data_IF_235009241739
#
_entry.id   IF_235009241739
#
_cell.length_a   1.000
_cell.length_b   1.000
_cell.length_c   1.000
_cell.angle_alpha   90.00
_cell.angle_beta   90.00
_cell.angle_gamma   90.00
#
_symmetry.space_group_name_H-M   'P 1'
#
loop_
_entity.id
_entity.type
_entity.pdbx_description
1 polymer ?
#
# COMPACT_ATOMS: atom_id res chain seq x y z
N UNK A 1 -17.66 -36.44 9.20
CA UNK A 1 -17.93 -35.70 10.24
C UNK A 1 -16.67 -34.61 10.36
N UNK A 2 -15.58 -34.82 9.74
CA UNK A 2 -14.80 -33.50 9.86
C UNK A 2 -15.23 -32.35 9.14
N UNK A 3 -15.85 -32.36 7.59
CA UNK A 3 -16.54 -31.54 6.93
C UNK A 3 -17.22 -30.44 7.59
N UNK A 4 -18.07 -30.87 8.75
CA UNK A 4 -19.17 -30.27 9.45
C UNK A 4 -18.98 -29.50 10.47
N UNK A 5 -17.33 -29.80 11.11
CA UNK A 5 -16.58 -29.37 12.43
C UNK A 5 -15.92 -28.13 11.35
N UNK A 6 -15.49 -28.21 10.18
CA UNK A 6 -15.06 -27.10 9.58
C UNK A 6 -15.85 -26.13 9.22
N UNK A 7 -17.18 -26.36 8.56
CA UNK A 7 -17.99 -25.63 8.08
C UNK A 7 -19.04 -24.75 9.44
N UNK A 8 -19.01 -25.31 10.16
CA UNK A 8 -19.46 -25.02 11.90
C UNK A 8 -18.76 -24.04 12.06
N UNK A 9 -17.43 -24.09 12.19
CA UNK A 9 -16.50 -23.28 12.89
C UNK A 9 -16.11 -22.25 11.95
N UNK A 10 -16.36 -22.32 10.39
CA UNK A 10 -16.18 -21.25 9.92
C UNK A 10 -17.57 -19.94 9.76
N UNK A 11 -18.74 -20.81 10.04
CA UNK A 11 -20.06 -20.12 10.16
C UNK A 11 -20.45 -18.99 11.69
N UNK A 12 -19.47 -19.75 12.24
CA UNK A 12 -18.82 -18.89 13.77
C UNK A 12 -17.98 -17.80 13.88
N UNK A 13 -17.15 -17.80 12.60
CA UNK A 13 -16.10 -16.87 13.04
C UNK A 13 -16.62 -15.61 11.67
N UNK A 14 -17.71 -16.08 10.80
CA UNK A 14 -18.09 -14.92 9.78
C UNK A 14 -19.43 -14.24 10.72
N UNK A 15 -20.01 -15.06 11.67
CA UNK A 15 -20.86 -13.96 12.50
C UNK A 15 -20.26 -13.65 13.83
N UNK A 16 -19.42 -14.12 14.32
CA UNK A 16 -18.23 -12.94 15.50
C UNK A 16 -18.38 -11.80 14.52
N UNK A 17 -17.64 -11.68 13.17
CA UNK A 17 -16.84 -10.72 12.90
C UNK A 17 -18.26 -9.67 12.37
N UNK A 18 -19.16 -10.18 11.61
CA UNK A 18 -20.56 -9.73 11.29
C UNK A 18 -21.00 -8.94 12.67
N UNK A 19 -20.97 -9.29 13.94
CA UNK A 19 -21.28 -8.45 14.93
C UNK A 19 -20.79 -7.23 15.44
N UNK A 20 -19.39 -7.47 15.25
CA UNK A 20 -18.19 -6.60 15.76
C UNK A 20 -18.39 -5.33 14.32
N UNK A 21 -18.50 -5.97 13.15
CA UNK A 21 -18.79 -4.22 11.85
C UNK A 21 -20.65 -4.24 12.51
N UNK A 22 -21.33 -4.30 12.80
CA UNK A 22 -22.89 -4.04 12.52
C UNK A 22 -22.81 -2.98 13.77
N UNK A 23 -21.56 -2.93 15.12
CA UNK A 23 -21.15 -2.38 16.42
C UNK A 23 -20.87 -0.92 15.82
N UNK A 24 -20.03 -1.01 14.13
CA UNK A 24 -19.57 0.50 14.33
C UNK A 24 -20.22 1.56 13.38
N UNK A 25 -21.04 0.69 12.54
CA UNK A 25 -21.91 1.25 11.29
C UNK A 25 -22.59 2.16 12.28
N UNK A 26 -23.27 2.17 13.32
CA UNK A 26 -24.35 2.50 13.42
C UNK A 26 -24.30 4.31 14.39
N UNK A 27 -23.55 4.69 14.18
CA UNK A 27 -22.87 6.23 14.48
C UNK A 27 -22.28 7.15 12.88
N UNK A 28 -23.21 7.77 12.47
CA UNK A 28 -22.64 8.73 11.70
C UNK A 28 -23.38 9.00 10.80
N UNK A 29 -24.17 9.93 11.30
CA UNK A 29 -25.90 11.37 10.66
C UNK A 29 -25.47 12.40 10.95
N UNK A 30 -25.25 13.00 9.10
CA UNK A 30 -25.75 14.50 9.22
C UNK A 30 -24.47 15.49 8.94
N UNK A 31 -24.50 16.11 7.78
CA UNK A 31 -25.36 16.92 7.11
C UNK A 31 -24.26 17.69 5.74
N UNK A 32 -25.42 17.62 4.46
CA UNK A 32 -24.44 18.32 3.15
C UNK A 32 -25.46 19.72 3.40
N UNK A 33 -24.93 20.83 2.69
CA UNK A 33 -24.32 20.78 1.36
C UNK A 33 -23.71 22.10 1.13
N UNK A 34 -23.05 22.46 0.35
CA UNK A 34 -22.57 23.64 -0.82
C UNK A 34 -21.23 23.72 -1.56
N UNK A 35 -21.70 24.30 -2.97
CA UNK A 35 -20.93 24.21 -4.02
C UNK A 35 -20.03 25.58 -3.89
N UNK A 36 -19.07 25.46 -4.88
CA UNK A 36 -18.19 26.80 -5.06
C UNK A 36 -17.83 26.27 -6.10
N UNK A 37 -17.87 27.01 -7.14
CA UNK A 37 -17.56 27.01 -8.48
C UNK A 37 -15.89 27.50 -8.83
N UNK A 38 -14.97 26.52 -9.05
CA UNK A 38 -13.81 26.03 -8.98
C UNK A 38 -13.45 27.29 -10.62
N UNK A 39 -12.78 28.44 -10.36
CA UNK A 39 -11.75 29.52 -11.20
C UNK A 39 -10.56 28.93 -12.08
N UNK A 40 -10.45 28.96 -12.83
CA UNK A 40 -9.16 28.45 -14.06
C UNK A 40 -7.58 28.81 -12.75
N UNK A 41 -7.18 27.67 -12.25
CA UNK A 41 -5.83 28.11 -11.67
C UNK A 41 -5.34 26.24 -12.17
N UNK A 42 -4.17 25.93 -12.28
CA UNK A 42 -3.49 25.07 -12.68
C UNK A 42 -3.56 24.04 -11.36
N UNK A 43 -4.45 23.47 -10.74
CA UNK A 43 -4.56 22.82 -9.18
C UNK A 43 -3.51 21.27 -10.30
N UNK A 44 -2.66 21.10 -9.35
CA UNK A 44 -1.78 19.73 -9.32
C UNK A 44 -2.31 19.75 -7.72
N UNK A 45 -3.24 18.99 -7.80
CA UNK A 45 -3.70 17.67 -6.20
C UNK A 45 -2.84 17.43 -5.60
N UNK A 46 -1.53 17.79 -4.79
CA UNK A 46 -0.91 16.80 -4.53
C UNK A 46 -1.52 16.61 -2.76
N UNK A 47 -2.45 15.68 -3.03
CA UNK A 47 -3.23 15.11 -1.53
C UNK A 47 -2.55 14.08 -0.83
N UNK A 48 -1.46 15.10 0.11
CA UNK A 48 -0.79 13.60 0.65
C UNK A 48 -1.52 13.70 2.13
N UNK A 49 -2.63 12.58 2.05
CA UNK A 49 -3.02 11.99 3.73
C UNK A 49 -1.44 11.18 4.25
N UNK A 50 -1.21 11.57 4.90
CA UNK A 50 -0.40 11.05 5.49
C UNK A 50 -0.66 10.73 7.15
N UNK A 51 -1.55 9.35 7.45
CA UNK A 51 -1.81 9.17 8.71
C UNK A 51 -1.07 8.66 9.40
N UNK A 52 -0.55 9.23 10.51
CA UNK A 52 0.25 8.88 11.41
C UNK A 52 0.06 7.33 12.08
N UNK A 53 0.45 6.57 12.27
CA UNK A 53 1.87 5.54 13.28
C UNK A 53 1.61 4.28 13.00
N UNK A 54 1.23 3.31 11.33
CA UNK A 54 1.95 1.88 10.96
C UNK A 54 1.55 1.94 9.71
N UNK A 55 1.70 3.51 9.33
CA UNK A 55 1.67 2.87 7.50
C UNK A 55 1.68 4.42 6.51
N UNK A 56 1.71 4.65 5.77
CA UNK A 56 1.83 6.11 5.01
C UNK A 56 1.20 5.36 3.51
N UNK A 57 -0.17 5.99 2.71
CA UNK A 57 -0.46 6.15 1.82
C UNK A 57 -0.05 7.98 0.94
N UNK A 58 0.29 7.37 0.02
CA UNK A 58 0.72 8.60 -0.78
C UNK A 58 -0.06 8.64 -2.24
N UNK A 59 -0.67 9.98 -2.12
CA UNK A 59 -1.13 9.67 -4.05
C UNK A 59 -0.45 10.90 -4.56
N UNK A 60 0.03 10.52 -5.90
CA UNK A 60 0.44 12.22 -6.79
C UNK A 60 -0.14 11.99 -8.29
N UNK A 61 -0.77 13.26 -8.16
CA UNK A 61 -1.53 13.17 -9.79
C UNK A 61 -1.19 14.22 -10.53
N UNK A 62 -0.68 14.34 -12.18
CA UNK A 62 -0.90 15.35 -12.95
C UNK A 62 -1.85 15.11 -14.35
N UNK A 63 -2.48 16.24 -14.46
CA UNK A 63 -3.23 15.88 -15.59
C UNK A 63 -2.57 16.84 -16.66
N UNK A 64 -1.57 16.78 -17.30
CA UNK A 64 -1.81 17.79 -18.70
C UNK A 64 -2.78 18.42 -19.28
N UNK A 65 -2.82 19.76 -18.94
CA UNK A 65 -4.13 20.60 -20.25
C UNK A 65 -4.14 20.99 -21.41
N UNK A 66 -2.77 21.10 -22.20
CA UNK A 66 -2.23 21.11 -23.17
C UNK A 66 -0.96 20.45 -23.50
N UNK A 67 -0.71 21.33 -24.79
CA UNK A 67 0.56 20.09 -25.53
C UNK A 67 0.23 18.79 -25.93
N UNK A 68 1.03 17.75 -26.91
CA UNK A 68 0.50 16.82 -27.54
C UNK A 68 0.10 15.61 -26.30
N UNK A 69 0.52 15.79 -25.33
CA UNK A 69 0.52 14.63 -24.37
C UNK A 69 -1.10 15.25 -23.36
N UNK A 70 -1.73 14.70 -23.56
CA UNK A 70 -2.70 14.91 -22.59
C UNK A 70 -3.60 13.85 -22.03
N UNK A 71 -2.99 12.78 -21.47
CA UNK A 71 -3.36 11.58 -20.86
C UNK A 71 -2.80 12.12 -19.14
N UNK A 72 -3.66 11.91 -18.00
CA UNK A 72 -3.25 11.65 -16.67
C UNK A 72 -2.39 10.44 -16.38
N UNK A 73 -0.95 11.37 -15.25
CA UNK A 73 -0.68 10.46 -15.00
C UNK A 73 -1.13 10.32 -13.46
N UNK A 74 -0.93 9.16 -12.45
CA UNK A 74 -1.02 9.23 -11.41
C UNK A 74 -0.29 7.99 -10.84
N UNK A 75 -0.02 8.18 -9.14
CA UNK A 75 0.80 7.11 -8.64
C UNK A 75 -0.05 6.81 -7.21
N UNK A 76 -0.27 5.95 -6.73
CA UNK A 76 -0.55 5.78 -5.42
C UNK A 76 0.15 4.50 -4.50
N UNK A 77 0.89 5.02 -3.78
CA UNK A 77 1.26 4.08 -3.04
C UNK A 77 0.79 3.83 -1.45
N UNK A 78 1.13 2.95 -0.89
CA UNK A 78 1.35 2.29 0.26
C UNK A 78 1.84 1.50 0.96
N UNK A 79 2.48 1.81 2.05
CA UNK A 79 3.78 1.17 2.73
C UNK A 79 3.04 1.06 4.47
N UNK A 80 3.44 -0.46 4.73
CA UNK A 80 3.72 -0.47 6.55
C UNK A 80 4.56 -1.58 7.11
N UNK A 81 4.84 -0.55 7.86
CA UNK A 81 5.67 -0.79 8.98
C UNK A 81 4.55 -2.30 9.74
N UNK A 82 5.31 -4.11 9.55
CA UNK A 82 4.50 -4.80 10.06
C UNK A 82 4.97 -4.76 11.47
N UNK A 83 6.35 -5.12 11.47
CA UNK A 83 7.20 -5.71 12.78
C UNK A 83 8.37 -4.77 12.79
N UNK A 84 8.71 -4.24 14.37
CA UNK A 84 10.17 -3.52 14.11
C UNK A 84 10.09 -3.65 15.98
N UNK A 85 11.37 -4.32 16.01
CA UNK A 85 11.43 -4.78 17.58
C UNK A 85 13.50 -3.72 17.77
N UNK A 86 13.81 -3.04 16.76
CA UNK A 86 14.57 -2.42 16.68
C UNK A 86 16.18 -2.97 16.02
N UNK A 87 16.13 -4.69 16.12
CA UNK A 87 16.55 -5.34 15.58
C UNK A 87 16.27 -5.99 15.03
N UNK A 88 15.14 -6.20 14.47
CA UNK A 88 14.49 -6.76 12.86
C UNK A 88 13.22 -5.75 12.73
N UNK A 89 12.94 -5.32 11.08
CA UNK A 89 11.69 -4.96 11.26
C UNK A 89 11.36 -5.93 9.52
N UNK A 90 10.22 -5.96 9.41
CA UNK A 90 9.20 -6.39 8.77
C UNK A 90 8.28 -5.20 8.13
N UNK A 91 8.44 -5.14 6.71
CA UNK A 91 7.69 -4.20 6.10
C UNK A 91 6.97 -4.25 4.62
N UNK A 92 5.64 -4.25 4.41
CA UNK A 92 4.79 -4.39 3.30
C UNK A 92 4.74 -3.00 2.50
N UNK A 93 4.57 -2.68 1.26
CA UNK A 93 4.31 -1.85 -0.09
C UNK A 93 3.62 -2.73 -0.82
N UNK A 94 3.13 -1.69 -1.49
CA UNK A 94 2.37 -1.75 -2.49
C UNK A 94 1.35 -0.79 -3.26
N UNK A 95 1.31 -0.71 -4.52
CA UNK A 95 0.98 0.73 -4.74
C UNK A 95 0.45 0.86 -6.45
N UNK A 96 -0.02 1.35 -7.15
CA UNK A 96 -0.77 1.66 -8.60
C UNK A 96 -0.23 2.74 -9.44
N UNK A 97 0.46 2.33 -10.29
CA UNK A 97 0.61 3.96 -11.02
C UNK A 97 0.24 3.70 -12.57
N UNK A 98 -0.37 4.77 -12.96
CA UNK A 98 -0.96 4.97 -14.58
C UNK A 98 -0.06 6.18 -15.24
N UNK A 99 0.91 5.54 -16.18
CA UNK A 99 1.64 6.88 -17.00
C UNK A 99 0.85 6.43 -18.49
N UNK A 100 1.14 8.20 -19.49
CA UNK A 100 0.58 7.68 -20.53
C UNK A 100 1.64 6.64 -21.59
N UNK A 101 0.34 6.23 -22.41
CA UNK A 101 0.42 5.19 -23.23
C UNK A 101 0.32 3.73 -22.67
N UNK A 102 0.56 3.42 -21.53
CA UNK A 102 0.84 2.24 -20.58
C UNK A 102 -1.17 1.96 -19.87
N UNK A 103 -1.27 0.71 -19.62
CA UNK A 103 -1.95 0.13 -18.64
C UNK A 103 -1.80 1.03 -17.26
N UNK A 104 -2.51 0.74 -16.03
CA UNK A 104 -2.66 0.82 -15.08
C UNK A 104 -1.36 -0.31 -14.07
N UNK A 105 0.01 0.05 -13.29
CA UNK A 105 0.50 -1.15 -13.57
C UNK A 105 0.82 -1.53 -12.13
N UNK A 106 -0.02 -2.58 -11.40
CA UNK A 106 0.59 -2.46 -9.80
C UNK A 106 1.77 -3.34 -9.69
N UNK A 107 2.01 -2.47 -8.25
CA UNK A 107 3.15 -3.13 -7.80
C UNK A 107 3.14 -3.51 -6.16
N UNK A 108 3.75 -4.44 -5.23
CA UNK A 108 3.38 -4.97 -3.99
C UNK A 108 4.73 -5.42 -4.14
N UNK A 109 5.28 -5.48 -2.45
CA UNK A 109 6.24 -6.36 -1.83
C UNK A 109 6.05 -5.81 -0.30
N UNK A 110 6.87 -7.02 -0.32
CA UNK A 110 7.50 -7.24 1.47
C UNK A 110 9.16 -7.33 1.43
N UNK A 111 9.49 -6.49 2.50
CA UNK A 111 11.08 -6.74 3.07
C UNK A 111 11.12 -7.21 4.43
N UNK A 112 11.73 -7.68 4.90
CA UNK A 112 12.30 -8.00 6.30
C UNK A 112 13.71 -8.12 6.29
N UNK A 113 14.29 -7.34 7.42
CA UNK A 113 15.79 -6.77 7.60
C UNK A 113 15.82 -7.15 8.99
N UNK A 114 17.45 -8.13 9.52
CA UNK A 114 17.72 -8.29 10.66
C UNK A 114 18.80 -8.00 10.85
N UNK A 115 19.03 -6.92 11.95
CA UNK A 115 20.38 -6.82 12.16
C UNK A 115 20.99 -7.60 13.23
N UNK A 116 22.18 -7.72 12.90
CA UNK A 116 23.13 -8.78 14.08
C UNK A 116 24.73 -7.84 14.88
N UNK A 117 24.92 -8.36 16.08
CA UNK A 117 25.78 -7.73 16.38
C UNK A 117 25.65 -6.09 16.58
N UNK A 118 26.88 -5.67 16.31
CA UNK A 118 26.93 -3.77 16.30
C UNK A 118 26.94 -3.40 14.96
N UNK A 119 26.79 -3.94 14.19
CA UNK A 119 27.16 -3.43 12.62
C UNK A 119 26.65 -4.31 11.41
N UNK A 120 26.39 -5.67 11.61
CA UNK A 120 25.96 -6.63 10.80
C UNK A 120 24.30 -6.39 10.46
N UNK A 121 24.01 -7.09 9.38
CA UNK A 121 22.60 -6.97 8.73
C UNK A 121 22.36 -8.65 7.81
N UNK A 122 21.64 -8.45 7.84
CA UNK A 122 20.94 -9.38 6.75
C UNK A 122 19.33 -8.74 6.15
N UNK A 123 18.90 -8.60 4.81
CA UNK A 123 17.51 -8.31 4.42
C UNK A 123 17.24 -9.53 3.14
N UNK A 124 16.01 -9.84 3.33
CA UNK A 124 15.19 -10.09 2.63
C UNK A 124 14.24 -9.44 1.88
N UNK A 125 14.33 -9.78 0.38
CA UNK A 125 12.80 -8.74 -0.21
C UNK A 125 12.35 -9.66 -1.04
N UNK A 126 11.25 -9.38 -1.49
CA UNK A 126 10.17 -10.04 -2.40
C UNK A 126 9.37 -8.63 -3.00
N UNK A 127 9.24 -8.57 -4.45
CA UNK A 127 8.45 -7.73 -4.98
C UNK A 127 7.93 -8.40 -5.98
N UNK A 128 6.65 -8.16 -6.18
CA UNK A 128 5.95 -8.41 -7.61
C UNK A 128 5.33 -7.28 -8.76
N UNK A 129 5.39 -7.35 -9.54
CA UNK A 129 5.32 -6.74 -10.73
C UNK A 129 4.29 -7.42 -11.77
N UNK A 130 3.56 -6.53 -12.79
CA UNK A 130 3.25 -7.27 -14.20
C UNK A 130 3.42 -8.02 -14.55
N UNK A 131 3.42 -9.07 -14.95
CA UNK A 131 4.24 -9.89 -16.29
C UNK A 131 3.99 -9.14 -17.75
N UNK A 132 4.76 -9.86 -18.33
CA UNK A 132 5.45 -9.33 -19.79
C UNK A 132 3.92 -9.53 -20.25
N UNK A 133 3.70 -8.41 -21.07
CA UNK A 133 1.80 -8.38 -21.50
C UNK A 133 0.81 -8.69 -20.97
N UNK A 134 1.16 -8.20 -19.63
CA UNK A 134 -0.01 -8.11 -18.40
C UNK A 134 -0.96 -9.52 -17.94
N UNK A 135 -0.11 -10.35 -18.22
CA UNK A 135 -0.93 -11.57 -17.75
C UNK A 135 0.12 -11.86 -16.33
N UNK A 136 -0.68 -12.02 -15.60
CA UNK A 136 0.10 -12.36 -14.10
C UNK A 136 0.32 -11.46 -13.28
N UNK A 137 1.51 -12.22 -12.29
CA UNK A 137 1.98 -11.30 -11.66
C UNK A 137 3.37 -11.59 -11.87
N UNK A 138 4.63 -11.24 -11.96
CA UNK A 138 6.16 -11.70 -12.04
C UNK A 138 7.05 -11.15 -10.39
N UNK A 139 7.48 -12.36 -9.99
CA UNK A 139 8.06 -12.43 -8.41
C UNK A 139 9.50 -11.97 -8.81
N UNK A 140 9.85 -11.18 -8.25
CA UNK A 140 11.12 -11.42 -8.08
C UNK A 140 11.80 -11.09 -6.77
N UNK A 141 12.74 -12.21 -6.52
CA UNK A 141 13.49 -12.39 -4.92
C UNK A 141 14.54 -11.82 -4.86
N UNK A 142 15.25 -11.22 -3.43
CA UNK A 142 16.32 -10.93 -3.48
C UNK A 142 16.75 -11.10 -2.02
N UNK A 143 17.97 -11.30 -1.54
CA UNK A 143 19.30 -11.48 -0.29
C UNK A 143 19.80 -10.58 -0.24
N UNK A 144 19.87 -9.80 0.52
CA UNK A 144 21.27 -9.21 0.81
C UNK A 144 22.24 -9.01 2.55
N UNK A 145 23.00 -9.11 2.42
CA UNK A 145 23.79 -9.30 3.80
C UNK A 145 25.06 -8.34 3.57
N UNK A 146 25.74 -7.43 4.91
CA UNK A 146 26.60 -7.05 4.96
C UNK A 146 26.59 -6.17 6.56
N UNK A 147 27.27 -5.25 6.37
CA UNK A 147 28.24 -4.40 7.60
C UNK A 147 28.48 -3.07 7.62
N UNK A 148 27.77 -2.29 8.79
CA UNK A 148 27.27 -0.99 8.13
C UNK A 148 28.55 -0.22 9.47
N UNK A 149 29.50 0.41 8.94
CA UNK A 149 30.19 1.02 9.29
C UNK A 149 29.79 2.65 9.40
N UNK A 150 29.33 2.67 11.08
CA UNK A 150 29.44 4.60 11.03
C UNK A 150 30.52 5.43 11.27
N UNK A 151 31.27 6.71 10.37
CA UNK A 151 32.05 7.29 10.69
C UNK A 151 31.71 8.12 11.93
N UNK A 152 32.44 8.09 12.66
CA UNK A 152 32.43 9.56 13.49
C UNK A 152 32.67 10.99 13.40
#
# INVERSE_FOLDING_TARGET
>A
MKLLVFVLALSCAIVYTSADLSRKTSLSQSTGPNLPVPSHEQRQANLQLQEPKRGSITFQGTQPLSGPQRQPTWDLNANANVFNNGRTTADVYGGLNKVPGQRVQPHFGIQAERNFGNNGFIRGQTQFQPGPRGHGLSPSVGVTGGFRFKRE
#
